data_IF_548773189184
#
_entry.id   IF_548773189184
#
_cell.length_a   1.000
_cell.length_b   1.000
_cell.length_c   1.000
_cell.angle_alpha   90.00
_cell.angle_beta   90.00
_cell.angle_gamma   90.00
#
_symmetry.space_group_name_H-M   'P 1'
#
loop_
_entity.id
_entity.type
_entity.pdbx_description
1 polymer ?
#
# COMPACT_ATOMS: atom_id res chain seq x y z
N UNK A 1 -19.63 -7.00 -4.02
CA UNK A 1 -19.23 -6.47 -4.56
C UNK A 1 -17.29 -6.50 -3.96
N UNK A 2 -16.79 -7.32 -4.17
CA UNK A 2 -15.59 -8.11 -3.51
C UNK A 2 -14.39 -6.70 -4.46
N UNK A 3 -13.41 -6.10 -3.93
CA UNK A 3 -12.46 -5.45 -4.21
C UNK A 3 -10.75 -5.72 -3.59
N UNK A 4 -9.86 -5.37 -4.18
CA UNK A 4 -8.65 -4.36 -3.52
C UNK A 4 -7.86 -3.57 -4.11
N UNK A 5 -7.19 -2.72 -3.27
CA UNK A 5 -6.73 -1.38 -3.63
C UNK A 5 -5.09 -1.38 -3.82
N UNK A 6 -4.92 -2.85 -3.71
CA UNK A 6 -2.89 -2.97 -3.50
C UNK A 6 -3.23 -4.26 -3.55
N UNK A 7 -2.34 -4.47 -4.59
CA UNK A 7 -1.69 -5.70 -4.86
C UNK A 7 -0.48 -5.68 -6.22
N UNK A 8 0.31 -6.85 -6.19
CA UNK A 8 1.63 -7.02 -7.34
C UNK A 8 2.15 -8.34 -7.60
N UNK A 9 2.79 -8.33 -8.92
CA UNK A 9 2.90 -9.57 -10.02
C UNK A 9 4.56 -9.61 -9.84
N UNK A 10 4.57 -10.89 -9.80
CA UNK A 10 6.03 -11.46 -10.20
C UNK A 10 6.31 -11.22 -11.71
N UNK A 11 5.50 -10.80 -12.37
CA UNK A 11 6.13 -9.93 -13.80
C UNK A 11 6.82 -8.36 -13.52
N UNK A 12 6.26 -8.11 -12.50
CA UNK A 12 6.75 -6.56 -12.65
C UNK A 12 7.86 -6.45 -11.16
N UNK A 13 7.33 -7.12 -10.55
CA UNK A 13 8.25 -7.44 -8.99
C UNK A 13 8.94 -8.70 -8.92
N UNK A 14 9.93 -9.10 -9.35
CA UNK A 14 10.31 -10.04 -9.69
C UNK A 14 11.29 -10.56 -8.39
N UNK A 15 11.73 -11.75 -7.88
CA UNK A 15 12.07 -11.95 -6.48
C UNK A 15 11.33 -11.90 -5.55
N UNK A 16 10.30 -11.12 -5.33
CA UNK A 16 9.61 -10.36 -4.50
C UNK A 16 7.97 -10.95 -4.74
N UNK A 17 7.36 -11.24 -5.93
CA UNK A 17 6.43 -11.60 -5.97
C UNK A 17 6.00 -12.86 -6.98
N UNK A 18 5.18 -13.21 -7.27
CA UNK A 18 4.56 -14.57 -8.16
C UNK A 18 3.80 -14.36 -9.07
N UNK A 19 3.96 -15.22 -9.85
CA UNK A 19 2.84 -14.75 -11.72
C UNK A 19 2.66 -13.97 -11.96
N UNK A 20 2.15 -13.99 -13.30
CA UNK A 20 1.85 -13.09 -14.42
C UNK A 20 0.77 -12.37 -14.11
N UNK A 21 0.92 -10.93 -14.55
CA UNK A 21 -0.15 -9.93 -13.65
C UNK A 21 -1.41 -10.63 -14.44
N UNK A 22 -1.39 -10.50 -15.77
CA UNK A 22 -2.71 -11.39 -16.46
C UNK A 22 -3.13 -12.39 -15.59
N UNK A 23 -2.65 -13.41 -15.13
CA UNK A 23 -3.26 -14.77 -14.79
C UNK A 23 -3.39 -14.25 -13.08
N UNK A 24 -2.86 -13.44 -12.49
CA UNK A 24 -3.54 -12.45 -11.20
C UNK A 24 -5.18 -11.93 -10.94
N UNK A 25 -5.08 -11.21 -12.33
CA UNK A 25 -6.33 -10.48 -12.53
C UNK A 25 -7.77 -11.57 -13.02
N UNK A 26 -7.16 -12.74 -13.98
CA UNK A 26 -8.29 -13.22 -14.11
C UNK A 26 -8.73 -14.52 -12.98
N UNK A 27 -8.23 -14.77 -12.17
CA UNK A 27 -8.46 -15.25 -10.51
C UNK A 27 -8.98 -14.50 -9.72
N UNK A 28 -8.53 -13.04 -10.10
CA UNK A 28 -9.55 -11.86 -9.19
C UNK A 28 -10.91 -12.09 -9.78
N UNK A 29 -11.38 -11.86 -11.01
CA UNK A 29 -12.20 -12.09 -11.86
C UNK A 29 -13.03 -13.37 -11.23
N UNK A 30 -12.36 -14.40 -11.33
CA UNK A 30 -13.01 -15.60 -10.95
C UNK A 30 -13.27 -16.01 -9.74
N UNK A 31 -13.10 -15.40 -8.78
CA UNK A 31 -13.44 -14.87 -7.15
C UNK A 31 -14.52 -13.68 -6.87
N UNK A 32 -14.59 -13.08 -8.18
CA UNK A 32 -15.81 -12.23 -7.73
C UNK A 32 -15.22 -11.27 -8.03
N UNK A 33 -14.12 -10.43 -7.92
CA UNK A 33 -13.68 -9.15 -7.48
C UNK A 33 -14.22 -8.32 -8.95
N UNK A 34 -14.86 -6.79 -8.14
CA UNK A 34 -15.22 -5.91 -9.61
C UNK A 34 -14.24 -4.75 -9.51
N UNK A 35 -13.59 -4.75 -8.82
CA UNK A 35 -12.40 -3.71 -8.77
C UNK A 35 -11.24 -4.31 -7.83
N UNK A 36 -9.92 -3.81 -8.94
CA UNK A 36 -8.42 -4.44 -8.23
C UNK A 36 -7.81 -3.19 -8.92
N UNK A 37 -7.02 -2.83 -7.70
CA UNK A 37 -5.76 -1.81 -7.71
C UNK A 37 -4.82 -2.81 -8.33
N UNK A 38 -4.02 -2.54 -9.04
CA UNK A 38 -2.66 -2.83 -9.58
C UNK A 38 -1.48 -1.62 -9.23
N UNK A 39 -1.13 -2.58 -8.05
CA UNK A 39 0.31 -1.68 -7.36
C UNK A 39 1.46 -1.56 -7.42
N UNK A 40 1.81 -2.23 -8.28
CA UNK A 40 3.60 -2.71 -8.02
C UNK A 40 4.60 -1.72 -7.82
N UNK A 41 5.60 -2.18 -7.26
CA UNK A 41 6.55 -1.40 -6.35
C UNK A 41 7.21 -0.42 -7.37
N UNK A 42 7.35 0.89 -7.29
CA UNK A 42 8.36 1.72 -7.76
C UNK A 42 9.19 1.37 -7.97
N UNK A 43 10.27 2.12 -9.57
CA UNK A 43 11.49 1.89 -9.06
C UNK A 43 12.51 2.74 -7.85
N UNK A 44 13.66 2.02 -8.03
CA UNK A 44 14.14 2.79 -6.60
C UNK A 44 15.47 3.85 -7.72
N UNK A 45 16.08 5.09 -7.18
CA UNK A 45 16.70 6.07 -7.26
C UNK A 45 18.32 5.97 -7.42
N UNK A 46 18.67 4.99 -6.22
CA UNK A 46 19.88 4.93 -5.79
C UNK A 46 20.05 3.55 -5.55
N UNK A 47 21.46 2.80 -5.91
CA UNK A 47 21.77 1.20 -5.87
C UNK A 47 21.62 0.90 -4.06
N UNK A 48 21.78 2.08 -2.92
CA UNK A 48 21.64 1.76 -1.86
C UNK A 48 20.36 1.70 -0.98
N UNK A 49 19.46 1.58 -2.26
CA UNK A 49 18.16 1.77 -1.61
C UNK A 49 17.45 0.30 -2.46
N UNK A 50 18.21 -0.80 -3.23
CA UNK A 50 17.74 -1.38 -3.66
C UNK A 50 17.76 -2.98 -2.71
N UNK A 51 16.82 -3.36 -2.35
CA UNK A 51 16.69 -4.68 -1.54
C UNK A 51 17.53 -5.72 -2.21
N UNK A 52 17.97 -6.92 -0.92
CA UNK A 52 18.96 -7.74 -1.33
C UNK A 52 18.53 -9.09 -2.33
N UNK A 53 17.14 -8.81 -2.58
CA UNK A 53 16.58 -9.66 -3.84
C UNK A 53 16.70 -9.47 -5.16
N UNK A 54 16.63 -7.75 -4.92
CA UNK A 54 17.08 -6.97 -6.53
C UNK A 54 18.87 -7.12 -6.86
N UNK A 55 19.70 -7.59 -5.71
CA UNK A 55 20.80 -7.46 -5.67
C UNK A 55 21.67 -9.04 -6.23
N UNK A 56 20.73 -10.31 -6.39
CA UNK A 56 20.76 -11.20 -6.39
C UNK A 56 21.32 -11.52 -7.88
N UNK A 57 20.99 -11.04 -8.88
CA UNK A 57 21.56 -10.87 -10.45
C UNK A 57 22.39 -10.40 -10.91
N UNK A 58 23.36 -9.68 -9.79
CA UNK A 58 24.78 -9.01 -10.19
C UNK A 58 24.91 -7.75 -9.83
N UNK A 59 25.14 -6.42 -11.24
CA UNK A 59 25.89 -5.60 -10.60
C UNK A 59 24.91 -4.64 -10.69
N UNK A 60 25.02 -4.17 -9.04
CA UNK A 60 23.94 -3.42 -8.70
C UNK A 60 23.46 -1.68 -9.45
N UNK A 61 24.56 -1.01 -10.80
CA UNK A 61 24.00 -0.27 -11.58
C UNK A 61 23.32 -1.12 -12.51
N UNK A 62 22.98 -2.05 -12.87
CA UNK A 62 22.54 -2.95 -14.06
C UNK A 62 21.27 -3.27 -13.24
N UNK A 63 20.95 -3.44 -12.07
CA UNK A 63 20.07 -4.09 -11.36
C UNK A 63 18.84 -2.56 -10.93
N UNK A 64 19.93 -1.58 -11.02
CA UNK A 64 18.99 -0.11 -10.66
C UNK A 64 18.27 -0.16 -11.95
N UNK A 65 19.28 0.13 -13.52
CA UNK A 65 19.01 0.44 -14.52
C UNK A 65 18.04 -0.36 -15.12
N UNK A 66 17.04 -1.22 -14.72
CA UNK A 66 16.62 -1.83 -15.62
C UNK A 66 14.95 -1.84 -14.65
N UNK A 67 14.61 -1.09 -13.34
CA UNK A 67 13.48 -0.78 -12.44
C UNK A 67 12.82 0.40 -13.52
N UNK A 68 13.10 1.21 -14.15
CA UNK A 68 12.48 2.41 -14.56
C UNK A 68 11.59 1.46 -16.15
N UNK A 69 12.83 1.22 -17.18
CA UNK A 69 11.96 -0.01 -18.18
C UNK A 69 10.50 -0.77 -17.42
N UNK A 70 11.33 -1.37 -16.51
CA UNK A 70 10.33 -2.52 -15.93
C UNK A 70 9.07 -1.90 -15.53
N UNK A 71 9.18 -0.40 -14.75
CA UNK A 71 7.63 0.14 -14.52
C UNK A 71 6.89 0.71 -15.73
N UNK A 72 7.84 1.15 -16.88
CA UNK A 72 7.00 1.24 -18.03
C UNK A 72 6.18 0.11 -18.86
N UNK A 73 7.04 -1.05 -18.76
CA UNK A 73 6.30 -2.47 -19.18
C UNK A 73 5.17 -2.17 -18.56
N UNK A 74 5.13 -2.33 -17.37
CA UNK A 74 4.02 -2.46 -16.34
C UNK A 74 2.66 -1.33 -16.50
N UNK A 75 3.26 -0.38 -16.76
CA UNK A 75 1.71 0.61 -17.07
C UNK A 75 1.63 0.15 -18.40
N UNK A 76 2.79 -0.27 -19.66
CA UNK A 76 2.11 -0.68 -20.89
C UNK A 76 1.00 -1.94 -20.62
N UNK A 77 1.43 -2.61 -20.17
CA UNK A 77 0.49 -4.17 -19.70
C UNK A 77 -0.97 -4.14 -18.96
N UNK A 78 -0.76 -3.49 -17.75
CA UNK A 78 -1.83 -3.20 -17.31
C UNK A 78 -2.95 -2.15 -18.13
N UNK A 79 -2.82 -1.20 -19.23
CA UNK A 79 -3.26 -0.17 -19.72
C UNK A 79 -4.32 -1.80 -20.93
N UNK A 80 -2.90 -2.32 -21.37
CA UNK A 80 -3.97 -3.31 -22.52
C UNK A 80 -4.63 -4.60 -21.49
N UNK A 81 -4.45 -4.79 -20.54
CA UNK A 81 -5.75 -5.87 -19.38
C UNK A 81 -6.53 -4.98 -19.34
N UNK A 82 -6.52 -3.52 -18.60
CA UNK A 82 -7.84 -3.14 -18.72
C UNK A 82 -8.68 -2.71 -19.66
N UNK A 83 -8.30 -2.75 -21.17
CA UNK A 83 -8.93 -2.81 -22.04
C UNK A 83 -9.53 -3.82 -22.20
N UNK A 84 -8.41 -4.84 -22.54
CA UNK A 84 -8.84 -6.89 -22.65
C UNK A 84 -10.33 -7.23 -21.74
N UNK A 85 -9.62 -7.07 -20.42
CA UNK A 85 -11.12 -7.03 -19.17
C UNK A 85 -12.09 -6.19 -18.89
N UNK A 86 -12.07 -4.85 -19.58
CA UNK A 86 -13.35 -4.12 -19.58
C UNK A 86 -14.52 -5.22 -19.47
N UNK A 87 -15.67 -4.33 -18.44
CA UNK A 87 -17.21 -5.05 -19.06
C UNK A 87 -16.78 -6.25 -17.68
N UNK A 88 -15.60 -6.76 -17.56
CA UNK A 88 -15.45 -8.02 -16.80
C UNK A 88 -15.29 -7.93 -15.06
N UNK A 89 -13.70 -6.38 -15.02
CA UNK A 89 -13.76 -6.04 -13.66
C UNK A 89 -13.18 -5.02 -14.20
N UNK A 90 -13.39 -3.57 -13.24
CA UNK A 90 -12.41 -2.40 -13.05
C UNK A 90 -11.31 -2.72 -12.61
N UNK A 91 -10.47 -2.20 -13.19
CA UNK A 91 -8.73 -1.83 -13.22
C UNK A 91 -8.02 -1.02 -13.27
N UNK A 92 -7.60 -0.54 -11.59
CA UNK A 92 -7.28 0.86 -11.75
C UNK A 92 -5.52 0.42 -11.76
N UNK A 93 -5.04 1.39 -12.17
CA UNK A 93 -3.48 1.45 -12.68
C UNK A 93 -3.07 2.27 -11.34
N UNK A 94 -1.83 2.10 -10.90
CA UNK A 94 -1.39 2.72 -9.80
C UNK A 94 -0.10 1.81 -9.23
N UNK A 95 0.47 2.49 -8.26
CA UNK A 95 1.87 2.05 -8.00
C UNK A 95 2.16 2.30 -6.09
N UNK A 96 2.61 1.12 -5.82
CA UNK A 96 3.50 1.12 -4.43
C UNK A 96 3.98 2.57 -3.90
N UNK A 97 4.18 3.92 -3.74
CA UNK A 97 4.71 4.82 -3.66
C UNK A 97 5.65 4.37 -2.32
N UNK A 98 7.00 4.33 -2.21
CA UNK A 98 8.02 3.83 -0.93
C UNK A 98 8.93 5.33 -0.95
N UNK A 99 8.64 5.71 0.36
CA UNK A 99 9.19 7.08 0.89
C UNK A 99 10.43 6.71 1.50
N UNK A 100 11.56 6.89 0.97
CA UNK A 100 13.08 6.45 1.86
C UNK A 100 13.40 8.06 2.38
N UNK A 101 13.51 9.17 1.68
CA UNK A 101 14.11 10.30 2.22
C UNK A 101 13.04 12.04 1.12
N UNK A 102 13.32 12.62 1.51
CA UNK A 102 12.52 14.07 0.99
C UNK A 102 13.02 13.96 -0.66
N UNK A 103 14.11 13.59 -0.97
CA UNK A 103 14.93 13.59 -2.26
C UNK A 103 13.52 12.10 -3.03
N UNK A 104 13.16 11.22 -2.95
CA UNK A 104 12.03 10.45 -3.60
C UNK A 104 10.87 11.19 -3.53
N UNK A 105 10.58 12.30 -3.06
CA UNK A 105 9.26 13.17 -3.17
C UNK A 105 9.23 13.62 -4.90
N UNK A 106 9.93 14.38 -5.38
CA UNK A 106 9.54 14.96 -6.89
C UNK A 106 9.69 13.50 -7.40
N UNK A 107 10.54 12.46 -7.51
CA UNK A 107 10.26 11.13 -8.76
C UNK A 107 8.79 10.69 -7.93
N UNK A 108 8.30 10.46 -6.93
CA UNK A 108 6.79 9.90 -6.44
C UNK A 108 6.12 10.81 -7.45
N UNK A 109 6.34 12.15 -7.39
CA UNK A 109 5.21 13.06 -8.13
C UNK A 109 5.28 12.67 -9.51
N UNK A 110 5.87 12.20 -10.35
CA UNK A 110 6.65 12.12 -11.56
C UNK A 110 5.73 10.84 -12.23
N UNK A 111 6.08 9.86 -11.34
CA UNK A 111 5.22 8.73 -11.65
C UNK A 111 3.75 9.26 -11.66
N UNK A 112 3.87 9.70 -10.66
CA UNK A 112 1.83 9.85 -10.11
C UNK A 112 1.26 11.06 -10.92
N UNK A 113 1.96 11.87 -11.89
CA UNK A 113 1.82 12.63 -12.52
C UNK A 113 1.62 11.67 -14.52
N UNK A 114 2.08 10.52 -14.55
CA UNK A 114 2.20 9.81 -15.84
C UNK A 114 0.43 9.57 -15.79
N UNK A 115 -0.08 9.60 -17.21
CA UNK A 115 -1.94 9.84 -17.60
C UNK A 115 -2.67 8.39 -17.49
N UNK A 116 -1.10 7.66 -17.59
CA UNK A 116 -2.09 6.21 -17.07
C UNK A 116 -2.41 5.52 -15.41
N UNK A 117 -1.78 6.33 -14.58
CA UNK A 117 -1.69 6.16 -13.10
C UNK A 117 -3.19 7.13 -13.17
N UNK A 118 -3.66 6.54 -12.22
CA UNK A 118 -5.14 6.88 -11.37
C UNK A 118 -4.92 6.95 -10.04
N UNK A 119 -3.46 6.40 -9.11
CA UNK A 119 -3.63 6.68 -7.96
C UNK A 119 -2.43 5.73 -7.43
N UNK A 120 -1.65 6.40 -6.56
CA UNK A 120 -0.85 5.70 -5.87
C UNK A 120 -1.22 5.52 -4.27
N UNK A 121 -0.08 4.48 -3.68
CA UNK A 121 -0.39 3.62 -2.19
C UNK A 121 1.03 4.61 -1.46
N UNK A 122 1.05 5.63 -0.12
CA UNK A 122 2.07 6.01 0.20
C UNK A 122 2.66 4.67 1.26
N UNK A 123 3.01 4.59 0.91
CA UNK A 123 4.00 3.59 1.73
C UNK A 123 5.34 3.85 2.51
N UNK A 124 6.16 3.06 3.88
CA UNK A 124 7.19 3.42 4.05
C UNK A 124 7.80 1.51 4.94
N UNK A 125 8.52 1.44 4.05
CA UNK A 125 9.15 -0.02 4.42
C UNK A 125 10.32 0.34 5.02
N UNK A 126 11.05 1.24 5.17
CA UNK A 126 12.06 2.20 5.85
C UNK A 126 11.75 2.69 7.42
N UNK A 127 12.75 2.70 8.09
CA UNK A 127 13.55 4.02 9.34
C UNK A 127 14.89 4.16 8.57
N UNK A 128 15.08 5.74 8.39
CA UNK A 128 16.18 5.98 7.67
C UNK A 128 16.85 5.41 6.49
N UNK A 129 16.20 4.91 5.46
CA UNK A 129 16.89 3.93 4.53
C UNK A 129 17.09 2.44 4.99
N UNK A 130 16.80 1.91 6.20
CA UNK A 130 16.74 0.76 6.59
C UNK A 130 16.16 0.34 6.63
N UNK A 131 15.83 -1.15 5.69
CA UNK A 131 14.34 -1.51 5.99
C UNK A 131 13.64 -2.01 7.22
N UNK A 132 12.23 -2.32 7.46
CA UNK A 132 11.70 -2.69 8.72
C UNK A 132 10.80 -3.94 8.58
N UNK A 133 10.75 -4.61 7.37
CA UNK A 133 9.92 -5.50 7.34
C UNK A 133 10.02 -6.48 6.59
N UNK A 134 11.78 -6.62 5.85
CA UNK A 134 12.16 -7.58 5.18
C UNK A 134 12.97 -8.75 6.25
N UNK A 135 13.91 -8.06 7.55
CA UNK A 135 14.52 -9.46 8.04
C UNK A 135 14.63 -8.70 9.77
N UNK A 136 14.54 -9.62 10.54
CA UNK A 136 14.77 -8.99 12.28
C UNK A 136 15.98 -8.61 12.33
N UNK A 137 17.13 -9.23 11.50
CA UNK A 137 18.43 -8.31 11.55
C UNK A 137 18.35 -6.98 11.24
N UNK A 138 17.79 -6.30 10.06
CA UNK A 138 17.61 -5.10 9.74
C UNK A 138 16.38 -4.40 10.18
N UNK A 139 15.40 -4.89 10.76
CA UNK A 139 14.72 -4.26 11.65
C UNK A 139 15.41 -3.58 13.04
N UNK A 140 16.38 -4.63 13.32
CA UNK A 140 17.56 -4.28 14.44
C UNK A 140 18.45 -3.18 13.97
N UNK A 141 18.92 -3.33 13.09
CA UNK A 141 20.23 -2.30 12.41
C UNK A 141 19.20 -0.99 12.50
N UNK A 142 17.67 -0.91 11.96
CA UNK A 142 17.12 -0.04 11.31
C UNK A 142 16.74 0.91 13.04
N UNK A 143 16.59 -0.05 13.91
CA UNK A 143 16.43 0.49 15.39
C UNK A 143 17.74 1.21 15.62
N UNK A 144 18.90 0.58 15.66
CA UNK A 144 20.57 1.08 15.79
C UNK A 144 20.32 2.73 15.35
N UNK A 145 20.01 2.91 14.02
CA UNK A 145 19.95 4.16 13.34
C UNK A 145 18.84 5.27 14.01
N UNK A 146 17.94 5.02 15.02
CA UNK A 146 16.68 5.43 15.11
C UNK A 146 16.76 5.65 17.01
N UNK A 147 17.98 5.85 17.55
CA UNK A 147 18.03 6.34 18.66
C UNK A 147 18.06 4.32 19.85
N UNK A 148 18.39 3.54 19.27
CA UNK A 148 18.50 1.90 19.57
C UNK A 148 17.88 0.98 20.55
N UNK A 149 16.09 1.89 20.17
CA UNK A 149 14.84 1.22 21.20
C UNK A 149 13.77 1.64 19.97
N UNK A 150 13.08 0.25 20.63
CA UNK A 150 11.55 0.70 19.36
C UNK A 150 10.53 1.92 19.58
N UNK A 151 11.00 2.74 20.95
CA UNK A 151 9.92 3.72 21.19
C UNK A 151 10.44 5.10 20.35
N UNK A 152 11.70 4.98 20.14
CA UNK A 152 12.63 5.83 19.57
C UNK A 152 12.66 5.89 18.30
N UNK A 153 12.27 4.24 17.55
CA UNK A 153 12.04 4.23 15.91
C UNK A 153 10.51 3.99 15.65
N UNK A 154 9.88 3.93 16.13
CA UNK A 154 8.25 4.35 15.80
C UNK A 154 8.35 5.74 16.06
N UNK A 155 8.78 6.60 16.81
CA UNK A 155 8.79 8.19 16.80
C UNK A 155 8.94 8.60 15.12
N UNK A 156 10.25 7.71 15.01
CA UNK A 156 11.10 8.02 13.59
C UNK A 156 10.21 7.78 12.30
N UNK A 157 9.73 6.51 12.89
CA UNK A 157 8.80 6.01 11.30
C UNK A 157 7.44 7.06 11.19
N UNK A 158 6.70 7.48 12.44
CA UNK A 158 5.36 8.02 12.43
C UNK A 158 6.22 9.92 11.70
N UNK A 159 7.70 10.57 12.20
CA UNK A 159 7.74 11.57 11.64
C UNK A 159 8.21 11.50 10.14
N UNK A 160 8.66 10.21 9.78
CA UNK A 160 9.20 10.02 8.38
C UNK A 160 7.84 9.99 7.49
N UNK A 161 6.74 9.24 8.23
CA UNK A 161 5.51 9.03 7.56
C UNK A 161 4.68 10.43 7.33
N UNK A 162 4.94 11.14 8.39
CA UNK A 162 4.36 12.50 8.28
C UNK A 162 5.21 13.64 7.23
N UNK A 163 6.58 13.24 6.63
CA UNK A 163 7.44 13.96 5.92
C UNK A 163 6.86 13.95 4.73
N UNK A 164 6.60 12.26 4.46
CA UNK A 164 5.41 11.64 2.99
C UNK A 164 4.04 12.14 3.04
N UNK A 165 3.47 12.33 4.12
CA UNK A 165 2.06 12.97 3.76
C UNK A 165 1.81 14.16 3.62
N UNK A 166 2.97 14.89 4.16
CA UNK A 166 2.71 16.62 3.81
C UNK A 166 3.71 16.73 2.22
N UNK A 167 4.54 15.79 2.14
CA UNK A 167 4.86 16.19 0.41
C UNK A 167 3.62 15.57 -0.46
N UNK A 168 3.27 14.15 -0.08
CA UNK A 168 2.75 13.54 -1.58
C UNK A 168 0.93 13.74 -1.48
N UNK A 169 0.13 13.76 -0.16
CA UNK A 169 -1.13 13.35 -0.13
C UNK A 169 -1.85 12.49 -0.78
N UNK A 170 -0.64 11.14 -0.86
CA UNK A 170 -1.57 9.85 -1.43
C UNK A 170 -3.20 9.48 -1.05
N UNK A 171 -3.77 9.44 -2.10
CA UNK A 171 -5.12 9.06 -1.79
C UNK A 171 -5.45 7.90 -1.26
N UNK A 172 -4.12 6.47 -0.71
CA UNK A 172 -4.17 5.31 -0.22
C UNK A 172 -2.76 6.09 0.74
N UNK A 173 -2.96 5.98 1.65
CA UNK A 173 -1.63 5.07 3.53
C UNK A 173 -1.65 3.84 3.52
N UNK A 174 -0.82 2.81 2.79
CA UNK A 174 -0.54 1.93 3.25
C UNK A 174 -0.41 1.58 4.63
N UNK A 175 -0.48 0.27 5.09
CA UNK A 175 0.28 0.00 5.90
C UNK A 175 -0.15 0.55 7.23
N UNK A 176 -0.48 1.60 7.70
CA UNK A 176 -0.20 2.43 8.55
C UNK A 176 1.13 2.29 9.87
N UNK A 177 0.93 1.16 10.09
CA UNK A 177 1.68 0.58 11.39
C UNK A 177 2.19 -0.38 11.15
N UNK A 178 2.92 -0.69 9.53
CA UNK A 178 3.87 -1.82 9.32
C UNK A 178 4.88 -1.80 10.42
N UNK A 179 5.43 -0.42 10.95
CA UNK A 179 6.31 -1.10 11.82
C UNK A 179 5.96 -2.24 12.97
N UNK A 180 5.45 -2.38 13.19
CA UNK A 180 5.12 -3.34 14.52
C UNK A 180 5.16 -4.84 13.72
N UNK A 181 5.31 -5.39 12.37
CA UNK A 181 5.60 -6.10 12.19
C UNK A 181 6.53 -7.27 12.76
N UNK A 182 7.65 -6.85 12.68
CA UNK A 182 9.07 -7.49 13.11
C UNK A 182 9.02 -6.76 14.66
N UNK A 183 8.00 -6.38 15.46
CA UNK A 183 8.75 -5.91 17.29
C UNK A 183 8.42 -7.23 17.89
N UNK A 184 9.25 -6.70 18.76
CA UNK A 184 9.43 -7.76 20.30
C UNK A 184 7.81 -7.98 21.07
N UNK A 185 7.17 -6.87 20.41
CA UNK A 185 5.80 -6.69 21.33
C UNK A 185 4.56 -5.88 19.59
N UNK A 186 4.50 -6.78 19.21
CA UNK A 186 3.71 -6.24 18.23
C UNK A 186 1.99 -6.13 18.44
N UNK A 187 1.97 -6.70 19.58
CA UNK A 187 0.60 -5.81 20.29
C UNK A 187 0.63 -4.79 21.06
N UNK A 188 1.71 -4.42 21.25
CA UNK A 188 1.92 -3.43 21.91
C UNK A 188 0.63 -1.80 22.28
N UNK A 189 0.54 -1.48 23.34
CA UNK A 189 -0.46 -0.54 23.30
C UNK A 189 0.57 0.73 23.15
N UNK A 190 0.68 0.95 21.85
CA UNK A 190 1.58 2.44 21.54
C UNK A 190 1.10 3.66 22.73
N UNK A 191 -0.05 3.41 22.47
CA UNK A 191 -0.49 4.80 23.64
C UNK A 191 0.02 5.48 24.61
N UNK A 192 0.62 3.92 25.40
CA UNK A 192 2.08 4.50 26.53
C UNK A 192 3.13 5.27 26.31
N UNK A 193 3.43 5.37 24.96
CA UNK A 193 4.38 5.99 24.45
C UNK A 193 3.88 7.26 23.86
N UNK A 194 3.63 8.24 24.74
CA UNK A 194 3.68 10.16 24.51
C UNK A 194 3.62 10.12 23.07
N UNK A 195 5.22 10.11 22.83
CA UNK A 195 6.12 11.13 21.86
C UNK A 195 5.69 9.76 20.39
N UNK A 196 5.17 8.56 20.39
CA UNK A 196 4.65 7.87 19.60
C UNK A 196 3.42 8.18 19.35
N UNK A 197 2.29 8.33 20.31
CA UNK A 197 1.30 8.17 20.16
C UNK A 197 0.50 9.67 19.60
N UNK A 198 1.14 10.86 19.99
CA UNK A 198 0.95 12.18 19.53
C UNK A 198 1.17 12.17 17.89
N UNK A 199 2.18 11.43 17.64
CA UNK A 199 2.83 11.42 16.12
C UNK A 199 1.51 10.32 14.97
N UNK A 200 1.47 9.49 15.47
CA UNK A 200 0.54 8.92 15.25
C UNK A 200 -0.70 9.73 14.85
N UNK A 201 -1.78 10.61 16.07
CA UNK A 201 -2.70 11.33 16.39
C UNK A 201 -2.41 12.33 15.18
N UNK A 202 -1.17 13.16 15.12
CA UNK A 202 -0.94 13.80 14.05
C UNK A 202 -1.01 13.84 12.92
N UNK A 203 -0.54 12.26 11.96
CA UNK A 203 -0.47 12.02 11.03
C UNK A 203 -1.93 11.26 10.45
N UNK A 204 -2.39 10.81 11.33
CA UNK A 204 -3.89 10.74 11.06
C UNK A 204 -4.74 11.78 10.45
N UNK A 205 -4.67 12.69 11.59
CA UNK A 205 -5.00 14.19 11.15
C UNK A 205 -4.96 14.70 9.97
N UNK A 206 -3.67 14.65 9.91
CA UNK A 206 -3.03 15.19 8.37
C UNK A 206 -3.69 14.35 6.92
N UNK A 207 -4.22 12.96 7.15
CA UNK A 207 -4.69 11.91 6.06
C UNK A 207 -6.48 12.33 5.92
N UNK A 208 -6.71 12.78 7.35
CA UNK A 208 -8.21 13.30 7.48
C UNK A 208 -8.46 14.58 6.33
N UNK A 209 -7.21 15.78 6.83
CA UNK A 209 -7.42 17.18 6.13
C UNK A 209 -7.35 16.59 4.83
N UNK A 210 -6.85 16.09 4.42
CA UNK A 210 -6.73 16.27 2.82
C UNK A 210 -7.45 15.31 1.98
N UNK A 211 -8.34 14.55 3.17
CA UNK A 211 -9.05 13.47 2.74
C UNK A 211 -8.54 12.18 1.83
N UNK A 212 -7.30 11.64 2.67
CA UNK A 212 -6.88 10.19 1.81
C UNK A 212 -8.02 9.21 2.84
N UNK A 213 -7.57 8.06 2.23
CA UNK A 213 -7.91 6.86 3.01
C UNK A 213 -7.01 6.10 3.52
N UNK A 214 -6.98 5.40 4.91
CA UNK A 214 -6.50 4.31 5.21
C UNK A 214 -6.38 2.98 4.30
N UNK A 215 -5.30 2.24 4.89
CA UNK A 215 -5.88 0.98 4.13
C UNK A 215 -5.81 -0.03 5.21
N UNK A 216 -6.80 -0.84 5.16
CA UNK A 216 -7.46 -2.04 6.15
C UNK A 216 -6.54 -3.55 5.49
N UNK A 217 -5.42 -3.35 5.61
CA UNK A 217 -4.63 -4.80 4.82
C UNK A 217 -4.40 -5.69 5.26
N UNK A 218 -5.00 -6.95 5.15
CA UNK A 218 -4.92 -8.42 5.55
C UNK A 218 -3.76 -8.94 5.80
N UNK A 219 -2.60 -8.36 4.58
CA UNK A 219 -1.40 -9.33 4.52
C UNK A 219 -0.40 -9.53 6.14
N UNK A 220 -0.88 -8.32 7.00
CA UNK A 220 -0.68 -8.76 8.03
C UNK A 220 -0.96 -9.73 9.07
N UNK A 221 -2.05 -10.30 8.92
CA UNK A 221 -2.66 -11.90 9.02
C UNK A 221 -2.21 -12.59 8.52
N UNK A 222 -1.63 -12.38 7.16
CA UNK A 222 -0.35 -14.10 6.32
C UNK A 222 1.03 -13.57 6.95
N UNK A 223 1.33 -13.03 7.47
CA UNK A 223 2.75 -12.43 8.27
C UNK A 223 2.60 -13.01 9.92
N UNK A 224 1.46 -13.27 10.11
CA UNK A 224 2.05 -13.81 11.75
C UNK A 224 0.71 -12.98 12.54
N UNK A 225 0.72 -11.55 12.37
CA UNK A 225 -0.17 -10.65 13.12
C UNK A 225 -1.18 -11.13 13.62
N UNK A 226 -1.93 -10.78 15.13
CA UNK A 226 -3.46 -11.11 15.36
C UNK A 226 -4.34 -10.15 14.68
N UNK A 227 -3.85 -8.84 13.98
CA UNK A 227 -5.11 -8.16 13.92
C UNK A 227 -4.51 -7.11 12.37
N UNK A 228 -5.31 -6.74 11.44
CA UNK A 228 -4.51 -6.17 9.84
C UNK A 228 -4.00 -4.72 10.42
N UNK A 229 -3.10 -4.18 9.49
CA UNK A 229 -2.92 -3.15 9.90
C UNK A 229 -4.23 -2.25 9.17
N UNK A 230 -4.13 -1.55 9.92
CA UNK A 230 -3.54 -0.58 11.28
C UNK A 230 -4.44 -1.46 12.22
N UNK A 231 -3.74 -1.73 13.44
CA UNK A 231 -4.36 -2.59 14.61
C UNK A 231 -5.39 -1.65 14.89
N UNK A 232 -5.73 -2.16 16.13
CA UNK A 232 -7.43 -2.13 16.67
C UNK A 232 -7.51 -0.59 17.79
N UNK A 233 -6.45 0.03 18.34
CA UNK A 233 -6.18 1.04 18.68
C UNK A 233 -5.97 2.03 18.08
N UNK A 234 -5.25 2.02 16.98
CA UNK A 234 -5.39 3.19 15.74
C UNK A 234 -6.50 3.39 15.29
N UNK A 235 -7.02 2.25 14.63
CA UNK A 235 -8.04 2.13 13.93
C UNK A 235 -9.32 2.82 14.59
N UNK A 236 -9.58 2.57 15.80
CA UNK A 236 -10.65 3.38 16.61
C UNK A 236 -10.72 4.72 16.50
N UNK A 237 -8.89 5.01 16.90
CA UNK A 237 -8.97 6.42 17.02
C UNK A 237 -9.29 7.19 15.45
N UNK A 238 -8.54 6.43 14.33
CA UNK A 238 -9.14 6.60 12.89
C UNK A 238 -10.75 6.92 12.52
N UNK A 239 -11.38 6.27 13.38
CA UNK A 239 -12.73 6.14 13.11
C UNK A 239 -13.50 7.57 14.22
N UNK A 240 -13.12 7.54 15.24
CA UNK A 240 -13.28 8.93 16.19
C UNK A 240 -13.21 9.87 15.57
N UNK A 241 -12.37 10.16 14.41
CA UNK A 241 -11.87 11.51 13.84
C UNK A 241 -12.90 11.53 12.33
N UNK A 242 -14.07 10.31 12.09
CA UNK A 242 -14.62 10.08 11.43
C UNK A 242 -13.63 10.28 9.86
N UNK A 243 -12.59 8.85 9.74
CA UNK A 243 -11.67 8.18 9.32
C UNK A 243 -12.78 7.48 8.23
N UNK A 244 -12.31 6.87 6.97
CA UNK A 244 -12.27 6.14 6.22
C UNK A 244 -11.83 5.31 5.59
N UNK A 245 -12.08 3.73 5.26
CA UNK A 245 -11.16 2.86 5.27
C UNK A 245 -11.09 2.65 3.58
N UNK A 246 -10.18 1.91 3.05
CA UNK A 246 -9.75 0.98 1.81
C UNK A 246 -9.70 -0.12 2.31
N UNK A 247 -9.55 -1.27 1.75
CA UNK A 247 -9.65 -2.64 1.95
C UNK A 247 -8.50 -3.39 0.72
N UNK A 248 -7.75 -4.32 1.59
CA UNK A 248 -6.53 -4.80 0.08
C UNK A 248 -6.27 -6.42 1.37
N UNK A 249 -5.39 -7.25 0.51
CA UNK A 249 -4.81 -8.57 0.49
C UNK A 249 -3.14 -8.19 0.43
N UNK A 250 -2.92 -7.11 -0.49
CA UNK A 250 -1.11 -6.76 -0.55
C UNK A 250 -0.67 -8.47 -1.57
N UNK A 251 -1.84 -8.98 -2.16
CA UNK A 251 -1.02 -9.93 -2.54
C UNK A 251 -0.23 -10.21 -3.61
N UNK A 252 1.13 -11.12 -3.55
CA UNK A 252 2.26 -10.98 -3.90
C UNK A 252 1.86 -11.91 -4.92
N UNK A 253 0.61 -12.20 -5.62
CA UNK A 253 0.52 -13.92 -6.71
C UNK A 253 -0.83 -13.96 -6.12
N UNK A 254 -1.04 -14.82 -6.96
CA UNK A 254 -2.50 -15.62 -6.90
C UNK A 254 -2.58 -16.31 -5.49
N UNK A 255 -1.89 -17.05 -5.05
CA UNK A 255 -2.05 -17.61 -3.71
C UNK A 255 -2.50 -16.82 -2.75
N UNK A 256 -2.03 -15.52 -2.45
CA UNK A 256 -2.01 -14.44 -1.71
C UNK A 256 -3.90 -13.53 -1.88
N UNK A 257 -4.11 -13.88 -2.96
CA UNK A 257 -5.44 -12.93 -3.41
C UNK A 257 -6.34 -13.71 -2.13
N UNK A 258 -7.12 -12.76 -1.77
CA UNK A 258 -8.41 -12.79 -1.15
C UNK A 258 -8.28 -13.41 0.39
N UNK A 259 -6.48 -13.89 0.81
CA UNK A 259 -6.27 -14.32 1.60
C UNK A 259 -6.82 -13.28 3.43
N UNK A 260 -7.12 -14.05 3.79
CA UNK A 260 -7.67 -13.71 5.53
C UNK A 260 -8.82 -12.31 4.83
N UNK A 261 -9.52 -12.34 3.98
CA UNK A 261 -10.91 -11.42 3.56
C UNK A 261 -11.78 -11.47 5.20
N UNK A 262 -12.26 -12.75 4.88
CA UNK A 262 -13.24 -12.98 6.44
C UNK A 262 -13.11 -12.45 7.45
N UNK A 263 -11.60 -12.80 7.99
CA UNK A 263 -11.04 -11.92 9.06
C UNK A 263 -10.96 -10.53 9.25
N UNK A 264 -10.50 -9.74 7.89
CA UNK A 264 -10.15 -8.61 8.06
C UNK A 264 -11.82 -7.94 7.91
N UNK A 265 -12.47 -8.65 6.98
CA UNK A 265 -14.31 -8.19 7.46
C UNK A 265 -14.99 -7.94 8.39
N UNK A 266 -14.45 -9.23 9.57
CA UNK A 266 -14.92 -9.45 10.74
C UNK A 266 -14.39 -8.45 11.92
N UNK A 267 -13.18 -8.28 11.39
CA UNK A 267 -11.97 -6.63 12.41
C UNK A 267 -12.84 -5.90 11.79
N UNK A 268 -13.12 -5.33 10.78
CA UNK A 268 -13.86 -3.65 10.28
C UNK A 268 -15.10 -3.78 10.96
N UNK A 269 -15.89 -5.09 11.22
CA UNK A 269 -16.96 -5.14 11.40
C UNK A 269 -17.31 -4.61 13.44
N UNK A 270 -16.12 -5.61 14.07
CA UNK A 270 -16.13 -5.31 15.31
C UNK A 270 -15.78 -4.30 15.57
N UNK A 271 -15.42 -3.21 14.49
CA UNK A 271 -14.79 -1.81 14.76
C UNK A 271 -16.51 -0.94 14.92
N UNK A 272 -17.48 -1.70 14.20
CA UNK A 272 -18.54 -0.44 14.02
C UNK A 272 -18.32 -0.32 12.22
N UNK A 273 -17.59 -0.72 11.47
CA UNK A 273 -17.39 0.07 10.29
C UNK A 273 -18.62 -0.51 9.32
N UNK A 274 -19.39 0.08 8.58
CA UNK A 274 -20.45 -0.53 8.06
C UNK A 274 -20.06 -0.39 5.81
N UNK A 275 -18.99 0.44 6.01
CA UNK A 275 -18.55 0.42 4.32
C UNK A 275 -17.42 0.74 4.62
N UNK A 276 -16.61 0.19 3.48
CA UNK A 276 -15.31 0.56 2.93
C UNK A 276 -15.36 1.43 1.28
N UNK A 277 -14.14 1.94 1.17
CA UNK A 277 -14.08 2.71 -0.16
C UNK A 277 -13.05 2.09 -1.18
N UNK A 278 -13.45 1.83 -2.11
CA UNK A 278 -12.52 1.53 -3.66
C UNK A 278 -12.67 3.24 -4.42
N UNK A 279 -12.37 3.24 -5.57
CA UNK A 279 -12.78 4.09 -6.94
C UNK A 279 -13.19 3.78 -8.17
N UNK A 280 -14.34 4.68 -8.48
CA UNK A 280 -14.31 4.35 -9.74
C UNK A 280 -13.77 5.33 -10.75
N UNK A 281 -13.29 5.07 -12.02
CA UNK A 281 -12.72 5.68 -12.90
C UNK A 281 -13.19 6.52 -14.19
N UNK A 282 -13.87 7.67 -13.79
CA UNK A 282 -13.94 8.72 -14.42
C UNK A 282 -13.95 8.71 -15.89
N UNK A 283 -14.35 9.72 -17.06
CA UNK A 283 -14.08 9.61 -18.36
C UNK A 283 -12.80 10.72 -18.03
N UNK A 284 -11.85 10.52 -19.21
CA UNK A 284 -10.56 11.77 -19.47
C UNK A 284 -11.03 12.92 -19.57
N UNK A 285 -10.57 13.89 -18.41
CA UNK A 285 -10.66 15.46 -18.89
C UNK A 285 -10.15 16.15 -19.26
N UNK A 286 -9.79 16.48 -20.44
CA UNK A 286 -8.79 17.62 -21.20
C UNK A 286 -8.62 16.75 -22.58
N UNK A 287 -8.57 18.36 -23.31
CA UNK A 287 -8.10 18.14 -25.18
C UNK A 287 -6.48 18.50 -25.20
N UNK A 288 -5.71 17.19 -25.96
CA UNK A 288 -4.43 16.74 -25.89
C UNK A 288 -3.86 16.40 -24.86
N UNK A 289 -3.46 14.62 -25.13
CA UNK A 289 -2.02 13.85 -24.80
C UNK A 289 -1.90 14.02 -22.95
N UNK A 290 -2.34 14.89 -22.58
CA UNK A 290 -2.06 14.89 -20.87
C UNK A 290 -3.32 14.77 -19.84
N UNK A 291 -4.24 14.43 -20.13
CA UNK A 291 -5.17 14.42 -20.06
C UNK A 291 -5.66 13.16 -18.59
N UNK A 292 -5.60 13.11 -17.68
CA UNK A 292 -6.12 12.05 -16.36
C UNK A 292 -7.18 11.94 -16.81
N UNK A 293 -7.72 10.56 -16.46
CA UNK A 293 -8.79 10.36 -15.67
C UNK A 293 -9.04 10.72 -14.21
N UNK A 294 -10.17 11.25 -13.52
CA UNK A 294 -10.77 11.72 -12.59
C UNK A 294 -11.40 10.28 -11.67
N UNK A 295 -10.74 10.39 -10.58
CA UNK A 295 -11.04 9.17 -9.39
C UNK A 295 -12.28 9.71 -8.92
N UNK A 296 -13.48 8.63 -8.93
CA UNK A 296 -14.94 9.26 -7.64
C UNK A 296 -14.41 8.48 -6.71
N UNK A 297 -14.79 8.86 -5.50
CA UNK A 297 -14.78 7.84 -4.07
C UNK A 297 -16.15 7.00 -4.40
N UNK A 298 -15.73 5.64 -4.48
CA UNK A 298 -17.20 4.58 -4.19
C UNK A 298 -17.20 3.56 -2.77
N UNK A 299 -18.68 4.05 -2.19
CA UNK A 299 -18.95 3.11 -0.89
C UNK A 299 -19.37 2.00 -1.35
N UNK A 300 -18.73 1.04 -0.57
CA UNK A 300 -19.01 -0.67 -0.95
C UNK A 300 -19.29 -1.11 0.60
N UNK A 301 -20.97 -1.18 0.60
CA UNK A 301 -20.94 -2.26 2.55
C UNK A 301 -20.21 -3.26 2.53
N UNK A 302 -20.20 -3.50 3.94
CA UNK A 302 -19.48 -5.00 3.87
C UNK A 302 -20.27 -6.08 4.26
N UNK A 303 -21.74 -5.80 4.44
CA UNK A 303 -22.51 -6.66 3.42
C UNK A 303 -22.72 -7.21 2.13
N UNK A 304 -22.55 -6.38 1.34
CA UNK A 304 -22.26 -6.50 -0.03
C UNK A 304 -20.62 -7.05 -0.03
N UNK A 305 -20.14 -7.01 0.31
CA UNK A 305 -18.32 -7.60 -0.18
C UNK A 305 -18.28 -9.24 0.13
N UNK A 306 -19.15 -8.82 2.12
CA UNK A 306 -18.84 -10.51 2.37
C UNK A 306 -19.90 -11.04 1.57
N UNK A 307 -20.62 -11.05 0.70
CA UNK A 307 -21.25 -12.10 -0.30
C UNK A 307 -20.56 -12.77 -1.24
N UNK A 308 -19.65 -12.32 -1.70
CA UNK A 308 -18.53 -12.60 -2.43
C UNK A 308 -17.49 -14.06 -1.71
N UNK A 309 -17.28 -14.23 -0.37
CA UNK A 309 -16.89 -15.23 0.26
C UNK A 309 -17.51 -15.90 1.24
N UNK A 310 -18.36 -15.94 0.93
CA UNK A 310 -19.64 -16.90 1.67
C UNK A 310 -19.74 -18.33 1.27
#
# INVERSE_FOLDING_TARGET
MAFTMHSHSGQFCPGHAKDQLESIIQHAISIGYKTMGLTEHMPRLETADLYPEELEEGDPAAALAVLAPRHDAYLAEAQRLREKYAGQIDLLIGFEGEWYRPAYGPFIRSLAAHPAVDYFIGSLHHVNAVPIDYSREMYVDAMKTAGGCEERMYERYYDQQHEMLTALEPKVVGHFDLIRLMSEDPARDVRKWKGVWERVVRNLEMVKGYGGLLECNSSALRKGLAEPYPCRIIAEKWLEMGGEFTFSDDSHGIAQVATNYKRNLDYLESLGVKEVFTFERGPVEGVNGHAKSTLRRKAVTLGVFRENFN
#
